data_IF_524865697585
#
_entry.id   IF_524865697585
#
_cell.length_a   1.000
_cell.length_b   1.000
_cell.length_c   1.000
_cell.angle_alpha   90.00
_cell.angle_beta   90.00
_cell.angle_gamma   90.00
#
_symmetry.space_group_name_H-M   'P 1'
#
loop_
_entity.id
_entity.type
_entity.pdbx_description
1 polymer ?
#
# COMPACT_ATOMS: atom_id res chain seq x y z
N UNK A 1 22.88 1.62 5.21
CA UNK A 1 21.77 2.06 4.37
C UNK A 1 20.75 1.91 5.61
N UNK A 2 21.10 1.07 6.61
CA UNK A 2 20.34 0.77 7.92
C UNK A 2 20.36 2.10 9.24
N UNK A 3 21.58 2.39 8.64
CA UNK A 3 21.91 3.80 9.83
C UNK A 3 20.94 5.32 9.37
N UNK A 4 20.05 5.17 8.29
CA UNK A 4 19.14 6.72 8.13
C UNK A 4 17.94 6.55 9.61
N UNK A 5 17.88 5.79 9.92
CA UNK A 5 16.90 5.60 11.16
C UNK A 5 17.13 5.44 12.95
N UNK A 6 18.54 5.65 12.87
CA UNK A 6 19.41 5.50 13.90
C UNK A 6 19.34 6.96 14.78
N UNK A 7 17.92 6.88 15.86
CA UNK A 7 18.17 8.14 16.44
C UNK A 7 18.79 8.37 17.19
N UNK A 8 19.78 9.42 16.85
CA UNK A 8 21.24 10.25 17.72
C UNK A 8 20.60 11.60 18.10
N UNK A 9 19.41 11.71 18.38
CA UNK A 9 19.14 13.36 18.81
C UNK A 9 17.78 13.27 19.88
N UNK A 10 17.48 12.30 20.44
CA UNK A 10 16.74 12.17 22.09
C UNK A 10 15.11 12.91 21.66
N UNK A 11 14.87 12.69 20.35
CA UNK A 11 13.53 13.02 19.88
C UNK A 11 12.60 11.83 20.05
N UNK A 12 11.46 11.96 20.62
CA UNK A 12 10.32 11.28 20.95
C UNK A 12 9.71 10.85 19.99
N UNK A 13 9.78 9.52 19.30
CA UNK A 13 8.93 9.05 18.04
C UNK A 13 7.51 8.81 18.61
N UNK A 14 6.48 9.02 17.41
CA UNK A 14 5.35 8.96 17.17
C UNK A 14 5.10 7.95 17.14
N UNK A 15 3.85 7.34 18.17
CA UNK A 15 3.14 5.78 18.78
C UNK A 15 4.22 5.09 18.78
N UNK A 16 5.56 5.64 19.65
CA UNK A 16 6.50 4.42 20.35
C UNK A 16 7.39 4.05 19.14
N UNK A 17 8.60 3.35 19.98
CA UNK A 17 9.54 2.36 19.07
C UNK A 17 9.10 0.77 18.67
N UNK A 18 7.93 0.74 19.22
CA UNK A 18 7.49 -0.66 19.01
C UNK A 18 7.57 -1.54 17.92
N UNK A 19 7.92 -2.50 17.62
CA UNK A 19 8.50 -2.79 15.92
C UNK A 19 7.09 -3.88 15.75
N UNK A 20 6.20 -2.85 15.26
CA UNK A 20 4.47 -3.47 15.27
C UNK A 20 3.77 -3.14 14.00
N UNK A 21 4.61 -2.28 13.03
CA UNK A 21 3.91 -1.28 11.81
C UNK A 21 4.43 -1.70 10.39
N UNK A 22 3.54 -2.00 9.58
CA UNK A 22 4.01 -2.59 8.19
C UNK A 22 3.51 -1.55 7.43
N UNK A 23 3.87 -1.54 5.76
CA UNK A 23 3.18 -1.09 5.04
C UNK A 23 2.23 -1.76 4.12
N UNK A 24 1.36 -1.45 3.49
CA UNK A 24 0.35 -2.58 2.56
C UNK A 24 -0.24 -1.38 1.28
N UNK A 25 -0.13 -2.26 0.37
CA UNK A 25 -1.01 -1.63 -0.93
C UNK A 25 -2.10 -2.44 -0.88
N UNK A 26 -2.81 -1.97 -1.69
CA UNK A 26 -3.84 -2.52 -2.29
C UNK A 26 -4.27 -2.33 -4.03
N UNK A 27 -4.08 -3.40 -4.48
CA UNK A 27 -3.78 -3.45 -6.12
C UNK A 27 -5.36 -4.12 -7.10
N UNK A 28 -5.53 -3.26 -7.76
CA UNK A 28 -6.41 -3.71 -8.74
C UNK A 28 -6.20 -5.08 -9.85
N UNK A 29 -7.11 -5.77 -9.63
CA UNK A 29 -6.41 -7.15 -10.41
C UNK A 29 -6.78 -7.05 -12.00
N UNK A 30 -7.77 -6.13 -12.41
CA UNK A 30 -7.84 -5.86 -13.58
C UNK A 30 -7.22 -5.38 -14.23
N UNK A 31 -6.26 -4.60 -13.77
CA UNK A 31 -5.23 -4.41 -14.58
C UNK A 31 -3.47 -5.14 -14.16
N UNK A 32 -3.46 -5.67 -12.94
CA UNK A 32 -2.53 -6.49 -13.11
C UNK A 32 -2.50 -7.66 -13.97
N UNK A 33 -3.66 -8.51 -14.18
CA UNK A 33 -4.75 -9.45 -14.95
C UNK A 33 -3.27 -10.76 -14.48
N UNK A 34 -3.38 -11.17 -13.45
CA UNK A 34 -2.30 -11.85 -12.73
C UNK A 34 -0.78 -11.92 -13.03
N UNK A 35 -0.15 -10.53 -12.79
CA UNK A 35 1.27 -10.25 -13.17
C UNK A 35 2.32 -10.97 -12.78
N UNK A 36 2.26 -11.39 -11.89
CA UNK A 36 3.13 -12.99 -11.52
C UNK A 36 3.33 -13.94 -12.40
N UNK A 37 2.26 -14.47 -12.80
CA UNK A 37 2.40 -15.57 -14.11
C UNK A 37 3.07 -14.96 -15.11
N UNK A 38 2.75 -13.56 -15.96
CA UNK A 38 2.69 -13.73 -16.89
C UNK A 38 4.11 -12.46 -16.87
N UNK A 39 4.67 -11.99 -15.71
CA UNK A 39 5.93 -11.66 -15.56
C UNK A 39 7.04 -12.10 -16.62
N UNK A 40 7.88 -13.24 -16.58
CA UNK A 40 8.73 -14.05 -17.32
C UNK A 40 8.44 -13.58 -18.71
N UNK A 41 7.23 -13.21 -19.12
CA UNK A 41 7.30 -12.85 -20.66
C UNK A 41 6.88 -11.51 -21.57
N UNK A 42 7.72 -10.24 -20.20
CA UNK A 42 7.23 -9.17 -20.24
C UNK A 42 8.50 -8.66 -19.78
N UNK A 43 9.04 -7.06 -20.70
CA UNK A 43 10.23 -6.17 -19.80
C UNK A 43 10.14 -5.75 -18.68
N UNK A 44 11.11 -6.15 -17.51
CA UNK A 44 11.11 -5.30 -16.54
C UNK A 44 10.15 -4.03 -16.44
N UNK A 45 10.41 -2.66 -17.62
CA UNK A 45 9.68 -1.52 -17.54
C UNK A 45 8.23 -1.90 -17.30
N UNK A 46 7.83 -2.70 -18.60
CA UNK A 46 6.78 -2.84 -18.55
C UNK A 46 6.00 -3.77 -17.16
N UNK A 47 6.33 -4.38 -16.75
CA UNK A 47 6.18 -5.27 -15.29
C UNK A 47 6.12 -4.01 -14.23
N UNK A 48 7.03 -3.17 -13.97
CA UNK A 48 7.07 -2.10 -13.02
C UNK A 48 6.17 -1.36 -13.38
N UNK A 49 5.64 -1.11 -14.27
CA UNK A 49 4.74 0.03 -14.85
C UNK A 49 3.40 -0.35 -14.95
N UNK A 50 3.18 -1.87 -14.90
CA UNK A 50 1.99 -2.32 -14.59
C UNK A 50 1.42 -2.45 -12.94
N UNK A 51 2.21 -2.78 -12.49
CA UNK A 51 2.28 -3.29 -10.52
C UNK A 51 1.96 -1.87 -10.27
N UNK A 52 2.82 -0.71 -10.74
CA UNK A 52 2.38 0.29 -10.18
C UNK A 52 0.93 1.03 -10.83
N UNK A 53 0.51 0.77 -12.09
CA UNK A 53 -0.97 0.98 -12.46
C UNK A 53 -1.93 0.38 -11.71
N UNK A 54 -1.53 -0.52 -10.87
CA UNK A 54 -2.59 -1.30 -10.37
C UNK A 54 -2.79 -0.65 -9.14
N UNK A 55 -2.16 -0.02 -8.51
CA UNK A 55 -1.96 0.59 -7.09
C UNK A 55 -3.00 1.60 -6.80
N UNK A 56 -4.09 1.22 -6.10
CA UNK A 56 -4.87 2.22 -6.27
C UNK A 56 -5.00 2.93 -4.65
N UNK A 57 -4.25 2.37 -3.83
CA UNK A 57 -4.11 2.42 -2.07
C UNK A 57 -2.69 2.02 -1.48
N UNK A 58 -2.25 2.91 -1.06
CA UNK A 58 -0.47 3.11 -0.08
C UNK A 58 -1.43 3.04 1.16
N UNK A 59 -0.90 2.09 1.99
CA UNK A 59 -1.68 2.58 3.58
C UNK A 59 -0.22 2.03 4.34
N UNK A 60 -0.18 2.62 5.43
CA UNK A 60 0.50 1.55 6.93
C UNK A 60 -0.39 0.87 8.11
N UNK A 61 0.09 -0.39 8.06
CA UNK A 61 -1.03 -0.90 9.05
C UNK A 61 -0.40 -1.25 10.69
N UNK A 62 -1.50 -1.61 11.37
CA UNK A 62 -1.26 -2.59 12.31
C UNK A 62 -1.81 -3.32 12.67
N UNK A 63 -1.39 -4.89 13.11
CA UNK A 63 -2.72 -5.70 13.04
C UNK A 63 -3.65 -5.91 11.83
N UNK A 64 -4.78 -5.88 12.39
CA UNK A 64 -5.83 -6.23 10.92
C UNK A 64 -5.99 -5.21 9.99
N UNK A 65 -5.73 -3.79 10.30
CA UNK A 65 -5.57 -2.93 9.73
C UNK A 65 -6.04 -2.93 8.33
N UNK A 66 -5.32 -3.50 7.20
CA UNK A 66 -5.65 -3.67 5.55
C UNK A 66 -6.95 -4.29 5.69
N UNK A 67 -7.58 -5.27 6.27
CA UNK A 67 -8.96 -5.28 6.37
C UNK A 67 -10.38 -4.77 6.61
N UNK A 68 -9.95 -3.26 7.24
CA UNK A 68 -10.97 -2.38 7.38
C UNK A 68 -11.66 -1.61 6.62
N UNK A 69 -10.70 -1.49 5.28
CA UNK A 69 -11.10 -0.86 3.92
C UNK A 69 -12.22 -2.09 3.20
N UNK A 70 -11.88 -3.27 3.41
CA UNK A 70 -13.07 -4.30 3.06
C UNK A 70 -13.89 -5.18 3.77
N UNK A 71 -13.88 -4.46 5.41
CA UNK A 71 -15.69 -4.35 5.91
C UNK A 71 -15.68 -3.32 5.91
N UNK A 72 -15.62 -1.92 5.46
CA UNK A 72 -16.23 -0.72 5.19
C UNK A 72 -16.94 -1.61 3.46
N UNK A 73 -16.49 -1.69 2.63
CA UNK A 73 -16.97 -2.30 1.86
C UNK A 73 -18.22 -3.20 1.60
N UNK A 74 -17.57 -4.57 2.75
CA UNK A 74 -18.86 -5.48 2.70
C UNK A 74 -20.32 -4.74 3.67
N UNK A 75 -19.87 -3.68 4.60
CA UNK A 75 -20.89 -3.00 4.91
C UNK A 75 -21.60 -1.53 3.84
N UNK A 76 -21.38 -1.55 3.14
CA UNK A 76 -21.72 -0.66 1.68
C UNK A 76 -22.77 -1.82 0.93
N UNK A 77 -22.08 -2.81 0.94
CA UNK A 77 -23.18 -3.47 0.07
C UNK A 77 -24.07 -4.53 0.99
N UNK A 78 -24.33 -4.32 2.13
CA UNK A 78 -25.53 -4.23 3.09
C UNK A 78 -26.44 -3.51 3.35
N UNK A 79 -25.34 -2.08 3.93
CA UNK A 79 -26.16 -0.94 3.82
C UNK A 79 -25.88 0.22 3.30
N UNK A 80 -26.15 -0.11 1.78
CA UNK A 80 -25.90 1.65 1.16
C UNK A 80 -26.02 2.78 1.71
N UNK A 81 -25.05 3.16 1.64
CA UNK A 81 -24.94 5.05 2.19
C UNK A 81 -24.18 5.60 1.22
N UNK A 82 -25.37 7.14 0.55
CA UNK A 82 -24.74 7.81 -0.17
C UNK A 82 -22.86 8.74 0.65
N UNK A 83 -22.47 8.88 -0.13
CA UNK A 83 -20.92 9.73 -0.38
C UNK A 83 -20.05 8.33 0.16
N UNK A 84 -19.46 7.39 -0.56
CA UNK A 84 -18.33 6.18 -0.48
C UNK A 84 -17.21 7.37 -0.87
N UNK A 85 -15.66 6.52 0.09
CA UNK A 85 -14.90 7.05 -0.55
C UNK A 85 -13.83 6.36 -1.25
N UNK A 86 -13.58 7.30 -2.32
CA UNK A 86 -13.20 6.29 -4.11
C UNK A 86 -12.14 5.23 -3.73
N UNK A 87 -11.78 5.13 -2.41
CA UNK A 87 -10.96 3.57 -2.34
C UNK A 87 -11.99 2.31 -1.82
N UNK A 88 -12.62 2.99 -1.20
CA UNK A 88 -13.90 1.85 -1.33
C UNK A 88 -14.67 1.49 -2.37
N UNK A 89 -15.45 2.82 -2.70
CA UNK A 89 -15.78 2.42 -4.24
C UNK A 89 -14.99 1.67 -5.34
N UNK A 90 -13.71 1.89 -5.61
CA UNK A 90 -12.66 1.37 -6.74
C UNK A 90 -13.09 -0.46 -6.04
N UNK A 91 -12.84 -0.83 -3.95
CA UNK A 91 -13.24 -2.07 -3.99
C UNK A 91 -14.74 -2.28 -4.57
N UNK A 92 -15.41 -2.19 -4.31
CA UNK A 92 -16.59 -2.17 -4.62
C UNK A 92 -16.56 -2.31 -6.17
N UNK A 93 -16.22 -1.58 -7.14
CA UNK A 93 -16.01 -1.63 -8.53
C UNK A 93 -15.46 -3.18 -9.04
N UNK A 94 -14.07 -3.46 -8.10
CA UNK A 94 -13.56 -4.76 -8.53
C UNK A 94 -14.54 -5.98 -8.40
N UNK A 95 -15.39 -5.72 -7.18
CA UNK A 95 -15.79 -6.93 -6.40
C UNK A 95 -17.43 -7.41 -7.80
N UNK A 96 -17.62 -5.71 -7.79
CA UNK A 96 -18.84 -6.09 -8.93
C UNK A 96 -18.60 -6.84 -10.61
N UNK A 97 -17.28 -6.35 -10.85
CA UNK A 97 -16.73 -7.19 -11.91
C UNK A 97 -16.34 -8.87 -11.53
N UNK A 98 -16.88 -9.30 -10.54
CA UNK A 98 -16.57 -10.70 -9.95
C UNK A 98 -15.26 -11.08 -10.00
N UNK A 99 -14.29 -10.09 -9.62
CA UNK A 99 -12.66 -10.31 -9.58
C UNK A 99 -12.55 -9.66 -7.18
N UNK A 100 -11.31 -10.23 -7.27
CA UNK A 100 -10.97 -9.99 -5.75
C UNK A 100 -9.71 -9.11 -5.85
N UNK A 101 -10.25 -7.94 -4.61
CA UNK A 101 -9.26 -6.61 -4.51
C UNK A 101 -7.70 -7.78 -3.88
N UNK A 102 -6.69 -7.23 -4.63
CA UNK A 102 -5.56 -7.49 -4.05
C UNK A 102 -4.70 -6.82 -2.69
N UNK A 103 -4.36 -7.59 -1.20
CA UNK A 103 -3.93 -6.99 -0.52
C UNK A 103 -2.64 -6.90 -0.24
N UNK A 104 -1.39 -6.42 -0.64
CA UNK A 104 -0.38 -6.91 -0.42
C UNK A 104 0.58 -6.35 0.81
N UNK A 105 0.91 -7.18 1.69
CA UNK A 105 1.37 -6.49 3.08
C UNK A 105 3.07 -6.50 2.55
N UNK A 106 3.80 -5.22 3.10
CA UNK A 106 5.38 -5.00 2.47
C UNK A 106 5.98 -4.40 3.89
N UNK A 107 6.95 -4.76 3.89
CA UNK A 107 8.20 -4.60 5.18
C UNK A 107 7.77 -4.35 6.08
N UNK A 108 7.31 -5.94 6.86
CA UNK A 108 6.97 -6.12 8.22
C UNK A 108 7.81 -5.74 9.15
N UNK A 109 7.40 -5.95 10.39
CA UNK A 109 8.46 -5.40 11.49
C UNK A 109 8.71 -3.98 11.85
N UNK A 110 8.07 -3.10 11.53
CA UNK A 110 8.58 -1.86 11.34
C UNK A 110 8.31 -0.94 12.68
N UNK A 111 9.36 0.06 12.85
CA UNK A 111 8.83 1.09 14.23
C UNK A 111 7.53 1.90 13.11
N UNK A 112 6.71 2.78 13.99
CA UNK A 112 5.62 3.29 13.44
C UNK A 112 6.26 4.24 12.21
N UNK A 113 6.86 5.47 12.75
CA UNK A 113 7.48 6.44 12.12
C UNK A 113 8.40 5.99 10.65
N UNK A 114 8.92 4.63 10.74
CA UNK A 114 9.72 4.26 9.38
C UNK A 114 8.52 3.65 8.27
N UNK A 115 7.61 3.26 9.24
CA UNK A 115 6.42 2.81 7.90
C UNK A 115 5.69 3.96 7.74
N UNK A 116 5.41 5.28 8.27
CA UNK A 116 5.01 6.49 7.83
C UNK A 116 5.91 7.46 6.84
N UNK A 117 7.28 6.98 7.10
CA UNK A 117 8.23 7.58 6.24
C UNK A 117 8.36 6.57 4.73
N UNK A 118 8.06 5.66 4.41
CA UNK A 118 7.87 4.40 3.73
C UNK A 118 6.87 4.92 2.92
N UNK A 119 5.61 5.13 3.56
CA UNK A 119 4.21 5.25 3.23
C UNK A 119 4.57 6.90 2.50
N UNK A 120 4.86 7.65 3.17
CA UNK A 120 5.15 9.25 2.31
C UNK A 120 5.82 9.00 1.20
N UNK A 121 7.06 8.27 0.81
CA UNK A 121 8.52 8.01 0.19
C UNK A 121 7.29 7.20 -0.95
N UNK A 122 6.60 6.15 -1.08
CA UNK A 122 5.92 5.97 -2.13
C UNK A 122 4.94 6.69 -2.79
N UNK A 123 3.97 7.59 -1.87
CA UNK A 123 3.22 8.45 -2.20
C UNK A 123 3.66 9.13 -2.94
N UNK A 124 5.17 9.61 -2.46
CA UNK A 124 5.34 11.08 -3.06
C UNK A 124 6.36 10.54 -4.64
N UNK A 125 6.27 8.98 -4.49
CA UNK A 125 7.15 8.35 -6.12
C UNK A 125 5.85 8.35 -7.28
N UNK A 126 4.73 8.60 -6.81
CA UNK A 126 3.22 8.31 -7.93
C UNK A 126 3.47 10.06 -8.15
N UNK A 127 2.56 10.00 -9.57
CA UNK A 127 2.33 11.30 -10.28
C UNK A 127 1.06 10.70 -9.50
N UNK A 128 0.55 12.55 -9.67
CA UNK A 128 -0.82 12.58 -8.52
C UNK A 128 -1.88 12.10 -8.82
N UNK A 129 -2.07 11.56 -10.49
CA UNK A 129 -3.47 11.62 -10.83
C UNK A 129 -3.97 9.72 -10.68
N UNK A 130 -3.34 9.14 -9.79
CA UNK A 130 -3.55 7.53 -9.50
C UNK A 130 -3.85 7.46 -7.79
N UNK A 131 -3.46 7.74 -7.31
CA UNK A 131 -3.67 7.19 -5.77
C UNK A 131 -4.95 7.74 -5.16
N UNK A 132 -6.24 7.19 -4.77
CA UNK A 132 -7.54 7.28 -4.09
C UNK A 132 -6.88 7.98 -2.87
N UNK A 133 -5.39 7.91 -2.06
CA UNK A 133 -5.00 8.70 -0.80
C UNK A 133 -5.03 9.91 -0.63
N UNK A 134 -6.22 10.14 -0.08
CA UNK A 134 -7.07 11.45 0.51
C UNK A 134 -5.56 12.93 1.20
N UNK A 135 -4.64 12.18 1.36
CA UNK A 135 -3.70 12.48 2.25
C UNK A 135 -2.47 12.60 1.57
N UNK A 136 -1.61 13.64 1.74
CA UNK A 136 0.02 13.27 1.57
C UNK A 136 0.50 12.66 2.74
N UNK A 137 1.70 12.00 2.83
CA UNK A 137 2.32 11.45 3.73
C UNK A 137 3.26 12.22 4.74
N UNK A 138 3.04 11.57 5.86
CA UNK A 138 4.16 12.51 6.59
C UNK A 138 5.70 11.96 6.38
N UNK A 139 6.28 12.85 6.88
CA UNK A 139 7.77 12.66 6.73
C UNK A 139 8.45 13.15 7.79
N UNK A 140 9.37 12.63 8.80
CA UNK A 140 9.83 12.21 10.22
C UNK A 140 11.36 11.90 10.37
N UNK A 141 11.50 12.50 11.35
CA UNK A 141 13.52 12.62 11.57
C UNK A 141 14.07 12.80 10.43
N UNK A 142 15.40 12.06 10.51
CA UNK A 142 16.21 13.33 9.16
C UNK A 142 15.17 12.82 7.75
N UNK A 143 14.41 11.85 7.06
CA UNK A 143 13.60 11.90 6.08
C UNK A 143 12.96 12.98 5.84
N UNK A 144 12.86 14.50 7.32
CA UNK A 144 11.99 15.51 6.53
C UNK A 144 12.99 16.33 6.06
N UNK A 145 14.35 16.47 6.38
CA UNK A 145 15.25 17.43 5.85
C UNK A 145 15.64 16.69 4.31
N UNK A 146 15.45 15.35 3.75
CA UNK A 146 15.30 14.99 2.58
C UNK A 146 14.90 16.05 1.16
N UNK A 147 15.51 16.13 0.44
CA UNK A 147 14.96 16.98 -0.60
C UNK A 147 14.11 15.72 -1.67
N UNK A 148 13.32 16.46 -2.68
CA UNK A 148 11.78 15.93 -2.97
C UNK A 148 12.31 15.31 -3.99
N UNK A 149 13.98 15.40 -4.94
CA UNK A 149 14.42 14.36 -5.55
C UNK A 149 14.73 13.09 -4.70
N UNK A 150 15.35 13.00 -3.60
CA UNK A 150 15.61 11.93 -2.53
C UNK A 150 14.23 11.01 -2.22
N UNK A 151 13.34 12.11 -2.03
CA UNK A 151 11.71 11.60 -1.54
C UNK A 151 11.00 10.44 -2.38
N UNK A 152 11.19 10.88 -3.98
CA UNK A 152 10.58 10.33 -4.94
C UNK A 152 11.63 9.44 -5.07
N UNK A 153 13.21 9.19 -5.44
CA UNK A 153 13.69 8.36 -5.42
C UNK A 153 13.68 7.20 -4.81
N UNK A 154 13.91 7.27 -3.25
CA UNK A 154 13.38 6.09 -2.08
C UNK A 154 12.15 6.06 -2.19
N UNK A 155 10.84 6.57 -3.09
CA UNK A 155 9.51 6.03 -2.89
C UNK A 155 9.70 5.16 -4.20
N UNK A 156 10.22 5.16 -5.40
CA UNK A 156 10.51 4.24 -6.45
C UNK A 156 11.37 3.05 -6.22
N UNK A 157 12.16 3.04 -5.15
CA UNK A 157 12.78 1.82 -4.39
C UNK A 157 11.94 0.95 -3.96
N UNK A 158 11.23 1.73 -2.87
CA UNK A 158 10.51 1.13 -1.64
C UNK A 158 8.93 0.15 -2.95
N UNK A 159 9.01 0.49 -3.99
CA UNK A 159 8.32 -0.14 -5.01
C UNK A 159 8.79 -0.88 -5.34
N UNK A 160 9.82 -0.70 -6.04
CA UNK A 160 10.88 -2.23 -6.91
C UNK A 160 10.58 -2.71 -6.35
N UNK A 161 10.62 -2.80 -4.40
CA UNK A 161 10.94 -4.02 -3.43
C UNK A 161 9.51 -4.58 -3.70
N UNK A 162 8.61 -3.77 -3.03
CA UNK A 162 7.42 -4.07 -2.90
C UNK A 162 7.16 -4.92 -4.63
N UNK A 163 7.11 -4.90 -5.52
CA UNK A 163 6.97 -5.50 -6.60
C UNK A 163 8.16 -7.05 -6.73
N UNK A 164 8.92 -6.66 -6.19
CA UNK A 164 10.13 -7.86 -6.20
C UNK A 164 8.98 -9.07 -5.16
N UNK A 165 8.29 -8.83 -3.86
CA UNK A 165 7.83 -9.23 -2.78
C UNK A 165 6.40 -10.00 -3.55
N UNK A 166 5.91 -8.89 -4.14
CA UNK A 166 4.77 -9.24 -5.02
C UNK A 166 4.76 -10.25 -6.07
N UNK A 167 5.81 -10.45 -6.93
CA UNK A 167 6.46 -11.98 -8.07
C UNK A 167 6.64 -12.99 -7.16
N UNK A 168 7.15 -12.50 -5.60
CA UNK A 168 7.46 -14.23 -5.02
C UNK A 168 5.89 -14.85 -4.83
N UNK A 169 5.30 -13.67 -3.97
CA UNK A 169 4.30 -14.39 -3.24
C UNK A 169 3.15 -14.61 -4.08
N UNK A 170 2.84 -14.11 -5.12
CA UNK A 170 2.06 -14.26 -6.06
C UNK A 170 0.57 -13.14 -5.97
N UNK A 171 -0.39 -13.26 -7.31
CA UNK A 171 -1.46 -12.32 -6.84
C UNK A 171 -2.37 -13.40 -6.30
N UNK A 172 -2.85 -12.87 -4.79
CA UNK A 172 -4.16 -13.81 -3.76
C UNK A 172 -5.03 -12.35 -3.90
N UNK A 173 -6.16 -12.37 -4.18
CA UNK A 173 -7.53 -12.00 -4.39
C UNK A 173 -8.07 -12.11 -3.45
N UNK A 174 -9.17 -11.20 -2.97
CA UNK A 174 -9.87 -11.17 -1.43
C UNK A 174 -11.21 -10.89 -1.93
N UNK A 175 -11.68 -11.78 -1.86
CA UNK A 175 -13.70 -11.42 -2.46
C UNK A 175 -14.54 -11.51 -1.52
N UNK A 176 -15.51 -11.13 -0.90
CA UNK A 176 -16.82 -10.56 -0.41
C UNK A 176 -16.64 -11.81 0.76
N UNK A 177 -16.56 -13.04 0.21
CA UNK A 177 -17.45 -14.73 0.68
C UNK A 177 -15.88 -15.06 1.95
N UNK A 178 -14.67 -14.65 1.16
CA UNK A 178 -13.48 -14.57 1.97
C UNK A 178 -13.36 -13.64 3.11
N UNK A 179 -14.00 -12.66 3.24
CA UNK A 179 -14.00 -11.90 4.70
C UNK A 179 -15.43 -12.17 5.59
N UNK A 180 -14.74 -13.32 6.64
CA UNK A 180 -15.64 -13.35 8.10
C UNK A 180 -16.08 -11.87 8.54
N UNK A 181 -16.93 -11.70 8.38
CA UNK A 181 -17.52 -10.56 9.55
C UNK A 181 -17.12 -10.93 11.27
N UNK A 182 -16.44 -10.81 11.90
CA UNK A 182 -16.45 -10.98 13.84
C UNK A 182 -16.13 -12.24 13.95
N UNK A 183 -14.97 -12.62 14.04
CA UNK A 183 -14.67 -13.18 15.63
C UNK A 183 -14.26 -12.19 16.72
#
# INVERSE_FOLDING_TARGET
MIDLFNNSNGRKWREGALKSSFNYLLLDPRVTKNLPLRAKNMADGDVFCTFVAAIFYIGKGKRSRPYTHLYEAITQLQKPKPNVSNKVQQILDIWYEQQGVVSLHIFQNVIPVEAYTREACMIQAFSLDKLTNKKKGDFYGTSSTWSMKVKRRMGVYFLKKALQIFLAEGERQICPPDIKMGQ
#
